data_IF_566971663549
#
_entry.id   IF_566971663549
#
_cell.length_a   1.000
_cell.length_b   1.000
_cell.length_c   1.000
_cell.angle_alpha   90.00
_cell.angle_beta   90.00
_cell.angle_gamma   90.00
#
_symmetry.space_group_name_H-M   'P 1'
#
loop_
_entity.id
_entity.type
_entity.pdbx_description
1 polymer ?
#
# COMPACT_ATOMS: atom_id res chain seq x y z
N UNK A 1 -10.07 -15.93 -5.24
CA UNK A 1 -10.47 -14.81 -4.30
C UNK A 1 -9.53 -13.54 -4.44
N UNK A 2 -9.86 -12.38 -5.57
CA UNK A 2 -9.35 -11.13 -5.38
C UNK A 2 -8.67 -10.82 -4.39
N UNK A 3 -8.19 -10.91 -3.73
CA UNK A 3 -7.52 -10.01 -2.14
C UNK A 3 -6.84 -8.81 -2.64
N UNK A 4 -7.40 -8.12 -3.24
CA UNK A 4 -6.71 -6.50 -3.37
C UNK A 4 -6.41 -5.76 -2.56
N UNK A 5 -4.59 -5.49 -2.26
CA UNK A 5 -4.29 -5.00 -1.06
C UNK A 5 -4.82 -3.75 -0.51
N UNK A 6 -4.53 -3.92 0.76
CA UNK A 6 -5.57 -2.49 1.55
C UNK A 6 -5.09 -1.48 0.99
N UNK A 7 -3.64 -1.13 0.68
CA UNK A 7 -3.29 0.45 -0.24
C UNK A 7 -4.38 0.84 -1.18
N UNK A 8 -4.96 -0.02 -1.83
CA UNK A 8 -5.50 0.14 -3.14
C UNK A 8 -6.82 0.25 -3.08
N UNK A 9 -7.42 -0.17 -1.78
CA UNK A 9 -8.89 0.19 -1.70
C UNK A 9 -8.79 2.03 -1.22
N UNK A 10 -8.32 2.30 -0.44
CA UNK A 10 -7.85 4.18 -0.30
C UNK A 10 -7.40 4.78 -1.45
N UNK A 11 -6.30 4.43 -2.16
CA UNK A 11 -5.54 4.82 -2.61
C UNK A 11 -5.57 4.06 -4.41
N UNK A 12 -6.10 5.34 -5.32
CA UNK A 12 -5.78 4.99 -7.20
C UNK A 12 -4.06 4.79 -6.86
N UNK A 13 -4.12 3.78 -8.12
CA UNK A 13 -3.31 3.67 -8.65
C UNK A 13 -2.34 4.77 -9.39
N UNK A 14 -2.46 5.86 -10.15
CA UNK A 14 -2.48 6.91 -11.12
C UNK A 14 -1.62 8.10 -9.98
N UNK A 15 -2.72 8.21 -8.68
CA UNK A 15 -2.17 9.17 -7.40
C UNK A 15 -0.81 7.97 -7.05
N UNK A 16 -1.02 6.96 -6.85
CA UNK A 16 0.00 6.92 -6.20
C UNK A 16 1.15 6.26 -6.61
N UNK A 17 1.50 6.55 -8.36
CA UNK A 17 2.49 6.61 -8.83
C UNK A 17 2.95 7.69 -9.01
N UNK A 18 2.35 9.05 -9.25
CA UNK A 18 2.93 10.55 -8.56
C UNK A 18 3.28 10.42 -7.78
N UNK A 19 3.13 10.30 -6.34
CA UNK A 19 3.31 10.85 -5.28
C UNK A 19 4.82 9.52 -4.82
N UNK A 20 4.47 8.84 -5.39
CA UNK A 20 5.86 7.87 -4.76
C UNK A 20 7.01 7.38 -5.95
N UNK A 21 6.54 8.03 -7.24
CA UNK A 21 7.17 7.93 -8.60
C UNK A 21 7.22 6.27 -8.86
N UNK A 22 6.84 5.30 -8.46
CA UNK A 22 6.60 4.26 -8.81
C UNK A 22 5.37 4.09 -10.21
N UNK A 23 5.96 3.14 -10.99
CA UNK A 23 5.20 3.31 -12.23
C UNK A 23 4.32 1.78 -11.94
N UNK A 24 2.58 3.03 -13.16
CA UNK A 24 1.39 2.15 -12.85
C UNK A 24 1.83 0.64 -12.90
N UNK A 25 2.49 0.51 -13.70
CA UNK A 25 2.53 -1.06 -13.82
C UNK A 25 3.22 -1.85 -12.96
N UNK A 26 4.40 -1.18 -11.96
CA UNK A 26 4.66 -2.10 -10.67
C UNK A 26 3.63 -2.03 -10.28
N UNK A 27 2.76 -0.64 -9.86
CA UNK A 27 1.74 -0.69 -8.86
C UNK A 27 0.47 -1.60 -8.88
N UNK A 28 -0.11 -1.98 -10.72
CA UNK A 28 -0.68 -2.88 -10.68
C UNK A 28 -0.21 -4.24 -10.31
N UNK A 29 1.32 -4.69 -10.67
CA UNK A 29 1.56 -5.75 -10.17
C UNK A 29 1.27 -6.03 -8.31
N UNK A 30 1.24 -5.31 -7.76
CA UNK A 30 1.26 -5.47 -6.44
C UNK A 30 -0.05 -5.10 -5.67
N UNK A 31 -0.91 -4.68 -6.61
CA UNK A 31 -2.40 -4.11 -6.43
C UNK A 31 -2.76 -5.68 -6.35
N UNK A 32 -2.56 -6.57 -7.55
CA UNK A 32 -2.51 -7.70 -7.66
C UNK A 32 -1.91 -8.74 -6.88
N UNK A 33 -1.26 -8.82 -6.04
CA UNK A 33 -0.35 -10.12 -5.94
C UNK A 33 0.55 -10.24 -6.37
N UNK A 34 0.72 -10.30 -7.56
CA UNK A 34 1.97 -10.47 -8.20
C UNK A 34 3.01 -10.23 -7.89
N UNK A 35 3.59 -9.25 -7.84
CA UNK A 35 4.63 -8.65 -6.77
C UNK A 35 4.14 -8.87 -5.32
N UNK A 36 5.17 -9.15 -4.52
CA UNK A 36 5.32 -9.36 -3.08
C UNK A 36 5.79 -7.67 -2.82
N UNK A 37 4.88 -7.10 -1.52
CA UNK A 37 5.49 -6.35 -1.06
C UNK A 37 6.85 -6.15 -0.57
N UNK A 38 7.77 -5.14 -0.98
CA UNK A 38 9.31 -4.99 -0.35
C UNK A 38 9.07 -3.93 0.59
N UNK A 39 10.27 -4.06 1.40
CA UNK A 39 10.38 -3.06 2.69
C UNK A 39 10.59 -2.43 1.88
N UNK A 40 11.10 -1.37 1.04
CA UNK A 40 11.77 -0.44 0.40
C UNK A 40 10.13 0.41 -0.62
N UNK A 41 9.32 -1.03 -0.77
CA UNK A 41 8.01 -0.10 -1.41
C UNK A 41 7.06 0.31 -0.48
N UNK A 42 7.24 -0.36 0.62
CA UNK A 42 6.39 -0.04 2.32
C UNK A 42 7.00 1.31 2.29
N UNK A 43 7.84 1.55 2.91
CA UNK A 43 8.91 2.89 3.45
C UNK A 43 9.10 3.73 2.73
N UNK A 44 9.00 3.94 1.09
CA UNK A 44 8.50 4.88 0.67
C UNK A 44 7.08 4.82 0.41
N UNK A 45 6.29 4.46 0.59
CA UNK A 45 5.25 4.73 0.99
C UNK A 45 4.42 5.44 2.04
N UNK A 46 4.85 4.88 2.59
CA UNK A 46 4.90 5.39 4.68
C UNK A 46 5.49 6.95 4.51
N UNK A 47 6.66 6.92 3.81
CA UNK A 47 7.40 8.52 4.14
C UNK A 47 6.32 9.46 2.72
N UNK A 48 5.92 9.20 1.81
CA UNK A 48 5.44 9.81 0.96
C UNK A 48 4.12 10.47 1.36
N UNK A 49 3.13 9.10 2.10
CA UNK A 49 1.88 9.54 2.66
C UNK A 49 1.78 9.83 3.91
N UNK A 50 3.50 10.37 4.62
CA UNK A 50 2.93 10.31 5.94
C UNK A 50 2.21 9.40 6.74
N UNK A 51 1.99 8.21 6.80
CA UNK A 51 1.16 7.43 7.08
C UNK A 51 1.75 6.02 7.49
N UNK A 52 1.96 5.59 9.24
CA UNK A 52 2.04 4.24 9.61
C UNK A 52 2.20 3.08 8.57
N UNK A 53 2.62 2.58 8.50
CA UNK A 53 2.82 0.95 8.03
C UNK A 53 0.96 0.17 8.07
N UNK A 54 0.80 0.21 9.56
CA UNK A 54 -0.49 -0.44 9.82
C UNK A 54 -1.71 -0.02 8.84
N UNK A 55 -1.57 1.39 8.66
CA UNK A 55 -2.81 2.06 8.38
C UNK A 55 -2.82 2.05 6.91
N UNK A 56 -1.71 1.47 6.39
CA UNK A 56 -1.82 1.75 4.80
C UNK A 56 -1.67 0.14 4.26
N UNK A 57 -1.53 -0.96 5.09
CA UNK A 57 -0.63 -2.02 4.29
C UNK A 57 -1.95 -3.19 5.62
N UNK A 58 -2.01 -2.73 6.54
CA UNK A 58 -2.82 -4.10 7.43
C UNK A 58 -4.58 -3.40 7.00
N UNK A 59 -5.22 -4.57 7.08
CA UNK A 59 -6.37 -4.84 7.20
C UNK A 59 -6.84 -3.79 8.55
N UNK A 60 -8.36 -3.10 8.30
CA UNK A 60 -9.01 -2.40 9.27
C UNK A 60 -9.23 -2.83 10.72
N UNK A 61 -9.36 -4.42 10.03
CA UNK A 61 -9.96 -5.06 11.36
C UNK A 61 -8.09 -5.55 12.67
N UNK A 62 -7.16 -5.25 12.08
CA UNK A 62 -5.90 -5.57 12.69
C UNK A 62 -5.09 -3.92 12.90
N UNK A 63 -5.67 -2.95 12.93
CA UNK A 63 -5.29 -1.55 13.28
C UNK A 63 -5.69 -0.95 14.14
N UNK A 64 -6.63 -1.57 14.67
CA UNK A 64 -6.94 -1.11 16.03
C UNK A 64 -6.36 -1.97 16.80
N UNK A 65 -5.48 -3.09 16.82
CA UNK A 65 -5.29 -3.72 17.69
C UNK A 65 -3.80 -3.28 18.38
N UNK A 66 -3.02 -2.49 17.90
CA UNK A 66 -2.12 -2.06 18.20
C UNK A 66 -1.91 -0.76 18.79
N UNK A 67 -3.32 0.27 18.98
CA UNK A 67 -3.32 1.39 20.22
C UNK A 67 -3.87 0.35 21.66
N UNK A 68 -3.91 -0.88 22.56
CA UNK A 68 -4.14 -0.68 23.68
C UNK A 68 -2.69 -1.70 24.01
#
# INVERSE_FOLDING_TARGET
MNQQQPLFTKYNREWLSEATGFSRGYLSRVATGKCPLSRSFIERVCFKLQMPEAELFLPEAEAVRSSQ
#
